data_IF_014360940243
#
_entry.id   IF_014360940243
#
_cell.length_a   1.000
_cell.length_b   1.000
_cell.length_c   1.000
_cell.angle_alpha   90.00
_cell.angle_beta   90.00
_cell.angle_gamma   90.00
#
_symmetry.space_group_name_H-M   'P 1'
#
loop_
_entity.id
_entity.type
_entity.pdbx_description
1 polymer ?
#
# COMPACT_ATOMS: atom_id res chain seq x y z
N UNK A 1 9.52 -32.66 -56.40
CA UNK A 1 9.66 -33.59 -54.73
C UNK A 1 10.20 -32.69 -53.68
N UNK A 2 10.06 -31.74 -53.35
CA UNK A 2 10.67 -30.99 -52.55
C UNK A 2 10.20 -30.05 -51.16
N UNK A 3 8.89 -30.31 -50.96
CA UNK A 3 8.18 -29.54 -49.81
C UNK A 3 7.96 -30.41 -48.89
N UNK A 4 8.38 -32.11 -48.68
CA UNK A 4 7.82 -32.63 -47.39
C UNK A 4 9.21 -32.95 -46.58
N UNK A 5 10.39 -32.28 -47.20
CA UNK A 5 11.56 -32.37 -45.77
C UNK A 5 11.50 -30.36 -44.84
N UNK A 6 11.03 -29.47 -45.36
CA UNK A 6 10.37 -28.35 -44.89
C UNK A 6 9.09 -27.85 -44.03
N UNK A 7 8.55 -28.96 -43.94
CA UNK A 7 7.40 -29.30 -43.49
C UNK A 7 7.52 -29.59 -41.60
N UNK A 8 8.76 -30.85 -42.12
CA UNK A 8 8.86 -31.64 -40.50
C UNK A 8 9.99 -30.71 -39.69
N UNK A 9 10.93 -29.70 -40.45
CA UNK A 9 11.35 -28.75 -39.49
C UNK A 9 11.02 -27.84 -38.88
N UNK A 10 10.12 -27.35 -39.69
CA UNK A 10 9.14 -26.09 -39.16
C UNK A 10 8.34 -27.04 -37.94
N UNK A 11 7.75 -27.62 -38.03
CA UNK A 11 7.31 -28.23 -37.27
C UNK A 11 7.44 -28.75 -36.00
N UNK A 12 8.94 -29.26 -36.08
CA UNK A 12 9.98 -29.71 -34.40
C UNK A 12 10.42 -28.39 -34.29
N UNK A 13 10.56 -27.56 -34.70
CA UNK A 13 11.11 -25.91 -34.25
C UNK A 13 10.07 -25.31 -34.17
N UNK A 14 8.45 -25.42 -33.98
CA UNK A 14 7.35 -25.05 -33.40
C UNK A 14 7.08 -25.73 -32.12
N UNK A 15 7.02 -26.77 -32.24
CA UNK A 15 7.02 -27.88 -30.81
C UNK A 15 8.18 -27.40 -29.80
N UNK A 16 9.06 -27.14 -30.15
CA UNK A 16 9.89 -26.94 -29.13
C UNK A 16 9.76 -25.61 -28.52
N UNK A 17 9.35 -24.86 -29.59
CA UNK A 17 9.07 -22.99 -28.98
C UNK A 17 7.13 -23.31 -28.46
N UNK A 18 6.75 -23.99 -28.40
CA UNK A 18 5.64 -24.56 -27.46
C UNK A 18 5.78 -24.81 -26.00
N UNK A 19 6.72 -25.82 -26.36
CA UNK A 19 7.73 -26.71 -24.96
C UNK A 19 8.04 -25.03 -24.15
N UNK A 20 9.13 -24.75 -24.63
CA UNK A 20 9.56 -23.10 -24.24
C UNK A 20 9.09 -22.27 -23.60
N UNK A 21 8.08 -21.96 -24.31
CA UNK A 21 6.74 -20.88 -23.60
C UNK A 21 5.86 -21.20 -22.65
N UNK A 22 5.79 -22.89 -23.03
CA UNK A 22 4.77 -23.02 -21.75
C UNK A 22 5.50 -23.64 -20.67
N UNK A 23 6.97 -23.98 -20.68
CA UNK A 23 8.05 -24.17 -19.53
C UNK A 23 8.11 -22.77 -18.88
N UNK A 24 8.21 -21.50 -19.62
CA UNK A 24 8.31 -20.68 -19.65
C UNK A 24 7.61 -19.44 -18.37
N UNK A 25 6.07 -20.36 -18.94
CA UNK A 25 4.52 -19.60 -18.42
C UNK A 25 4.39 -20.37 -17.14
N UNK A 26 4.47 -21.74 -17.34
CA UNK A 26 4.38 -22.38 -16.30
C UNK A 26 5.24 -22.17 -15.15
N UNK A 27 6.69 -21.97 -15.28
CA UNK A 27 7.10 -20.89 -14.43
C UNK A 27 7.01 -19.99 -13.18
N UNK A 28 6.87 -19.04 -14.50
CA UNK A 28 6.29 -17.72 -13.75
C UNK A 28 4.46 -17.73 -13.19
N UNK A 29 4.05 -18.43 -13.49
CA UNK A 29 2.69 -18.93 -12.98
C UNK A 29 3.24 -19.78 -11.36
N UNK A 30 3.71 -20.68 -11.45
CA UNK A 30 4.35 -21.07 -10.26
C UNK A 30 5.18 -19.81 -9.33
N UNK A 31 5.80 -19.45 -10.16
CA UNK A 31 6.64 -18.49 -8.78
C UNK A 31 5.37 -17.35 -8.44
N UNK A 32 4.39 -16.65 -9.35
CA UNK A 32 3.72 -15.83 -9.17
C UNK A 32 2.45 -16.31 -8.12
N UNK A 33 2.26 -17.39 -8.27
CA UNK A 33 1.35 -18.23 -7.02
C UNK A 33 1.62 -18.12 -5.82
N UNK A 34 3.41 -18.28 -5.79
CA UNK A 34 3.85 -18.79 -4.51
C UNK A 34 4.27 -17.39 -3.68
N UNK A 35 4.51 -16.28 -4.71
CA UNK A 35 4.15 -15.00 -4.28
C UNK A 35 3.06 -14.24 -3.61
N UNK A 36 1.88 -14.45 -4.20
CA UNK A 36 0.44 -14.28 -3.70
C UNK A 36 0.13 -15.36 -2.35
N UNK A 37 0.40 -16.40 -2.46
CA UNK A 37 0.36 -17.68 -1.34
C UNK A 37 0.96 -17.15 -0.20
N UNK A 38 2.24 -16.28 -0.32
CA UNK A 38 3.12 -16.06 0.63
C UNK A 38 2.35 -14.09 1.23
N UNK A 39 1.83 -13.45 0.33
CA UNK A 39 1.07 -12.57 0.55
C UNK A 39 -0.88 -12.68 1.22
N UNK A 40 -1.22 -13.72 0.92
CA UNK A 40 -2.52 -14.08 0.98
C UNK A 40 -3.05 -14.56 2.32
N UNK A 41 -2.68 -14.90 3.36
CA UNK A 41 -2.68 -15.12 5.15
C UNK A 41 -3.16 -14.14 5.45
N UNK A 42 -2.90 -12.70 6.04
CA UNK A 42 -3.64 -11.91 6.53
C UNK A 42 -4.13 -10.32 5.70
N UNK A 43 -4.81 -10.99 4.48
CA UNK A 43 -5.19 -9.42 3.97
C UNK A 43 -6.79 -9.06 4.34
N UNK A 44 -6.21 -8.30 5.36
CA UNK A 44 -8.17 -7.46 5.79
C UNK A 44 -9.08 -7.44 4.81
N UNK A 45 -8.47 -6.65 3.53
CA UNK A 45 -9.67 -6.27 2.65
C UNK A 45 -9.99 -7.08 1.48
N UNK A 46 -9.29 -8.49 1.41
CA UNK A 46 -9.27 -9.12 0.19
C UNK A 46 -10.78 -9.28 0.22
N UNK A 47 -11.72 -9.05 1.36
CA UNK A 47 -13.50 -9.62 0.71
C UNK A 47 -14.26 -8.51 0.52
N UNK A 48 -13.48 -7.25 0.51
CA UNK A 48 -14.34 -6.18 0.12
C UNK A 48 -14.40 -5.79 -1.43
N UNK A 49 -15.38 -5.18 -1.95
CA UNK A 49 -15.40 -4.61 -3.37
C UNK A 49 -14.36 -3.55 -3.29
N UNK A 50 -13.74 -3.38 -4.67
CA UNK A 50 -12.94 -2.12 -5.06
C UNK A 50 -13.54 -1.16 -5.18
N UNK A 51 -15.27 -0.76 -4.96
CA UNK A 51 -15.50 0.84 -5.16
C UNK A 51 -15.44 1.13 -3.79
N UNK A 52 -15.98 -0.35 -2.79
CA UNK A 52 -16.02 -0.06 -1.24
C UNK A 52 -14.56 0.42 -0.56
N UNK A 53 -13.65 -0.13 -1.07
CA UNK A 53 -12.06 0.24 -0.81
C UNK A 53 -11.43 1.87 -1.77
N UNK A 54 -12.33 2.01 -2.49
CA UNK A 54 -12.18 3.50 -2.93
C UNK A 54 -12.81 4.70 -2.39
N UNK A 55 -14.17 4.25 -2.23
CA UNK A 55 -15.08 5.16 -0.91
C UNK A 55 -14.22 5.26 0.71
N UNK A 56 -13.30 3.82 1.27
CA UNK A 56 -13.19 3.97 2.31
C UNK A 56 -11.57 5.36 2.06
N UNK A 57 -11.08 5.06 1.31
CA UNK A 57 -9.97 5.67 1.36
C UNK A 57 -9.76 7.26 0.93
N UNK A 58 -10.85 7.37 0.03
CA UNK A 58 -11.14 8.72 0.32
C UNK A 58 -11.97 9.58 1.42
N UNK A 59 -12.76 8.85 1.74
CA UNK A 59 -13.45 9.21 3.43
C UNK A 59 -12.08 8.90 4.50
N UNK A 60 -11.02 8.61 4.69
CA UNK A 60 -9.52 8.89 5.15
C UNK A 60 -8.92 9.60 4.73
N UNK A 61 -9.20 9.56 3.69
CA UNK A 61 -8.45 11.08 2.54
C UNK A 61 -8.69 12.54 3.33
N UNK A 62 -10.18 12.53 3.39
CA UNK A 62 -11.00 13.73 3.77
C UNK A 62 -10.53 13.75 5.04
N UNK A 63 -10.52 12.92 6.07
CA UNK A 63 -10.56 13.05 7.78
C UNK A 63 -9.09 13.47 7.81
N UNK A 64 -7.99 13.00 7.03
CA UNK A 64 -6.55 13.46 7.58
C UNK A 64 -6.09 14.82 6.73
N UNK A 65 -6.74 15.12 6.44
CA UNK A 65 -6.68 16.66 5.82
C UNK A 65 -7.38 17.72 7.07
N UNK A 66 -8.56 17.15 7.53
CA UNK A 66 -8.61 17.74 9.02
C UNK A 66 -8.14 17.25 10.06
N UNK A 67 -6.48 16.27 10.08
CA UNK A 67 -6.07 15.73 11.07
C UNK A 67 -4.84 16.67 10.85
N UNK A 68 -4.23 17.01 9.59
CA UNK A 68 -3.37 17.88 9.32
C UNK A 68 -3.42 19.29 10.01
N UNK A 69 -4.63 19.59 9.63
CA UNK A 69 -5.53 21.29 10.45
C UNK A 69 -4.93 21.55 11.40
N UNK A 70 -5.60 20.44 12.45
CA UNK A 70 -5.45 20.26 13.70
C UNK A 70 -3.96 20.02 14.11
N UNK A 71 -3.49 19.23 13.49
CA UNK A 71 -1.52 19.42 14.32
C UNK A 71 -0.98 20.32 13.64
N UNK A 72 -1.23 21.20 12.65
CA UNK A 72 -0.77 22.79 12.15
C UNK A 72 -1.02 23.69 12.92
N UNK A 73 -2.19 23.06 13.56
CA UNK A 73 -3.02 24.40 14.85
C UNK A 73 -2.35 23.86 15.92
N UNK A 74 -1.87 22.62 16.50
CA UNK A 74 -0.88 22.22 17.64
C UNK A 74 0.39 22.75 17.65
N UNK A 75 0.23 22.78 16.76
CA UNK A 75 1.96 22.94 16.24
C UNK A 75 2.24 24.97 16.59
N UNK A 76 1.33 25.24 15.52
CA UNK A 76 1.43 27.12 16.07
C UNK A 76 1.21 27.54 17.14
N UNK A 77 0.16 26.60 17.75
CA UNK A 77 -0.04 27.49 19.60
C UNK A 77 1.15 26.61 20.37
N UNK A 78 1.86 26.15 20.00
CA UNK A 78 3.31 25.27 20.52
C UNK A 78 3.74 27.10 21.13
N UNK A 79 3.22 27.28 22.43
CA UNK A 79 3.88 28.42 23.04
C UNK A 79 5.40 28.13 23.68
N UNK A 80 6.51 28.95 23.13
CA UNK A 80 7.89 28.73 23.76
C UNK A 80 8.28 29.67 25.13
N UNK A 81 8.65 28.20 25.77
CA UNK A 81 9.21 28.57 27.16
C UNK A 81 9.84 29.94 27.32
N UNK A 82 9.33 30.95 27.93
CA UNK A 82 10.40 32.48 28.97
C UNK A 82 11.44 31.57 29.33
N UNK A 83 12.51 32.21 29.42
CA UNK A 83 13.90 31.76 30.07
C UNK A 83 13.93 31.83 31.15
N UNK A 84 13.26 32.73 31.73
CA UNK A 84 13.10 32.33 33.43
C UNK A 84 11.73 33.29 33.58
N UNK A 85 11.35 33.21 34.55
CA UNK A 85 9.65 33.59 35.17
C UNK A 85 9.81 33.98 36.27
N UNK A 86 10.71 34.07 37.13
CA UNK A 86 11.39 34.92 38.33
C UNK A 86 10.16 33.90 39.77
N UNK A 87 9.60 33.09 39.48
CA UNK A 87 8.98 32.45 40.18
C UNK A 87 8.91 31.06 40.13
N UNK A 88 8.69 30.16 41.57
CA UNK A 88 9.11 28.68 41.12
C UNK A 88 7.37 27.92 41.01
N UNK A 89 6.68 29.24 41.21
CA UNK A 89 5.37 28.60 41.07
C UNK A 89 4.97 28.80 39.63
N UNK A 90 5.49 29.92 39.03
CA UNK A 90 5.08 30.29 37.29
C UNK A 90 6.04 29.20 36.60
N UNK A 91 7.23 28.70 37.13
CA UNK A 91 7.99 28.20 36.27
C UNK A 91 7.32 26.59 36.51
N UNK A 92 6.62 26.09 37.53
CA UNK A 92 5.75 24.88 37.27
C UNK A 92 4.62 24.99 36.65
N UNK A 93 3.60 26.32 36.50
CA UNK A 93 3.03 26.37 35.48
C UNK A 93 3.54 26.42 34.09
N UNK A 94 4.36 27.05 33.73
CA UNK A 94 4.96 27.06 32.71
C UNK A 94 5.47 25.44 32.12
N UNK A 95 6.00 24.89 32.61
CA UNK A 95 6.18 23.37 32.58
C UNK A 95 5.06 22.34 32.40
N UNK A 96 3.75 22.87 32.96
CA UNK A 96 3.00 21.89 32.97
C UNK A 96 1.99 22.44 31.72
N UNK A 97 2.03 23.55 31.13
CA UNK A 97 1.38 24.26 29.38
C UNK A 97 2.30 23.59 29.18
N UNK A 98 3.19 23.75 28.75
CA UNK A 98 4.83 23.11 27.95
C UNK A 98 4.31 21.86 27.86
N UNK A 99 4.31 20.92 28.63
CA UNK A 99 3.96 19.13 28.71
C UNK A 99 2.98 19.02 28.20
N UNK A 100 2.01 19.43 28.60
CA UNK A 100 0.28 19.81 27.90
C UNK A 100 0.81 19.46 26.43
N UNK A 101 0.94 20.83 25.58
CA UNK A 101 1.12 21.18 24.59
C UNK A 101 1.88 20.22 23.65
N UNK A 102 3.00 19.44 24.14
CA UNK A 102 3.74 19.05 24.03
C UNK A 102 2.92 17.09 23.61
N UNK A 103 2.11 17.32 24.57
CA UNK A 103 1.12 16.01 24.54
C UNK A 103 0.70 16.13 23.14
N UNK A 104 -0.23 16.87 23.26
CA UNK A 104 -1.17 17.53 22.61
C UNK A 104 -1.04 17.49 20.94
N UNK A 105 0.55 17.86 20.83
CA UNK A 105 1.17 17.71 19.58
C UNK A 105 1.43 16.10 19.14
N UNK A 106 1.81 15.40 19.75
CA UNK A 106 2.06 14.45 19.88
C UNK A 106 0.92 13.65 19.45
N UNK A 107 0.04 13.68 19.98
CA UNK A 107 -1.14 13.26 19.84
C UNK A 107 -1.68 13.32 18.40
N UNK A 108 -2.07 14.54 17.87
CA UNK A 108 -2.72 14.96 16.66
C UNK A 108 -1.42 14.45 15.48
N UNK A 109 -0.17 14.63 15.50
CA UNK A 109 1.03 13.50 14.97
C UNK A 109 0.82 11.80 14.65
N UNK A 110 0.37 11.18 16.20
CA UNK A 110 -0.15 10.32 16.23
C UNK A 110 -1.33 9.39 14.83
N UNK A 111 -2.33 10.43 15.27
CA UNK A 111 -3.79 10.46 14.53
C UNK A 111 -3.65 10.75 13.02
N UNK A 112 -2.90 11.38 12.85
CA UNK A 112 -2.27 11.94 11.22
C UNK A 112 -1.66 10.15 10.64
N UNK A 113 -0.23 10.39 11.57
CA UNK A 113 0.02 8.93 10.78
C UNK A 113 -0.61 7.62 11.00
N UNK A 114 -1.75 7.47 11.27
CA UNK A 114 -2.39 6.05 11.74
C UNK A 114 -3.37 6.04 10.52
N UNK A 115 -3.87 7.48 10.15
CA UNK A 115 -4.80 7.56 8.88
C UNK A 115 -3.71 7.69 7.77
N UNK A 116 -2.88 7.96 7.86
CA UNK A 116 -1.71 7.97 6.59
C UNK A 116 -1.07 5.95 6.14
N UNK A 117 -1.37 5.47 7.68
CA UNK A 117 -0.91 3.96 7.46
C UNK A 117 -2.28 3.38 6.82
N UNK A 118 -3.53 3.97 7.35
CA UNK A 118 -4.61 2.93 6.69
C UNK A 118 -4.56 3.52 5.19
N UNK A 119 -4.69 4.64 5.04
CA UNK A 119 -4.69 5.11 3.12
C UNK A 119 -3.71 4.13 2.65
N UNK A 120 -2.36 4.18 3.28
CA UNK A 120 -0.95 3.33 2.19
C UNK A 120 -1.51 2.06 2.24
N UNK A 121 -2.22 1.38 3.26
CA UNK A 121 -3.17 -0.20 3.17
C UNK A 121 -4.11 -0.45 2.09
N UNK A 122 -4.69 0.92 2.14
CA UNK A 122 -5.76 0.51 1.55
C UNK A 122 -5.41 0.57 -0.15
N UNK A 123 -4.12 1.21 -0.30
CA UNK A 123 -3.47 1.87 -1.43
C UNK A 123 -2.82 0.58 -2.06
N UNK A 124 -2.21 -0.30 -1.33
CA UNK A 124 -1.75 -1.08 -1.22
C UNK A 124 -2.62 -2.46 -1.66
N UNK A 125 -3.42 -2.29 -1.37
CA UNK A 125 -4.69 -3.51 -1.74
C UNK A 125 -5.19 -2.87 -3.16
N UNK A 126 -5.92 -1.58 -3.45
CA UNK A 126 -6.02 -1.19 -4.65
C UNK A 126 -5.33 -1.63 -5.78
N UNK A 127 -4.19 -0.96 -5.37
CA UNK A 127 -3.09 -1.65 -6.84
C UNK A 127 -2.27 -3.36 -6.51
N UNK A 128 -2.99 -4.29 -5.71
CA UNK A 128 -2.90 -5.41 -5.85
C UNK A 128 -3.64 -5.99 -6.52
N UNK A 129 -5.06 -5.45 -6.21
CA UNK A 129 -6.13 -5.95 -7.60
C UNK A 129 -6.39 -5.06 -9.18
N UNK A 130 -5.45 -4.09 -9.27
CA UNK A 130 -5.20 -3.22 -10.38
C UNK A 130 -4.17 -4.46 -11.23
N UNK A 131 -3.07 -4.46 -10.19
CA UNK A 131 -1.91 -5.41 -11.28
C UNK A 131 -1.87 -7.09 -11.11
N UNK A 132 -3.16 -7.53 -10.30
CA UNK A 132 -3.18 -9.04 -10.39
C UNK A 132 -4.32 -9.17 -11.47
N UNK A 133 -5.52 -8.07 -11.66
CA UNK A 133 -6.77 -8.32 -12.18
C UNK A 133 -7.66 -9.29 -11.08
N UNK A 134 -9.02 -9.51 -12.25
CA UNK A 134 -10.52 -10.43 -11.62
C UNK A 134 -10.21 -11.61 -12.11
N UNK A 135 -10.74 -12.40 -11.78
CA UNK A 135 -11.49 -13.82 -12.57
C UNK A 135 -10.09 -14.23 -13.67
N UNK A 136 -10.63 -14.39 -14.67
CA UNK A 136 -9.79 -15.38 -15.95
C UNK A 136 -8.75 -14.51 -16.23
N UNK A 137 -8.23 -12.96 -16.01
CA UNK A 137 -7.39 -11.89 -16.33
C UNK A 137 -6.68 -12.36 -15.30
N UNK A 138 -6.74 -12.58 -14.00
CA UNK A 138 -5.40 -12.98 -12.64
C UNK A 138 -4.69 -14.11 -13.28
N UNK A 139 -5.13 -15.51 -13.97
CA UNK A 139 -4.61 -15.94 -14.67
C UNK A 139 -3.60 -16.36 -15.58
N UNK A 140 -4.10 -15.14 -16.38
CA UNK A 140 -3.29 -14.47 -17.72
C UNK A 140 -2.11 -13.62 -17.12
N UNK A 141 -2.98 -12.79 -16.03
CA UNK A 141 -1.18 -12.26 -15.62
C UNK A 141 -0.25 -13.16 -15.13
N UNK A 142 -0.83 -14.05 -14.08
CA UNK A 142 0.22 -15.12 -13.92
C UNK A 142 0.85 -15.30 -14.57
N UNK A 143 0.33 -15.74 -16.04
CA UNK A 143 1.54 -16.28 -17.00
C UNK A 143 2.58 -15.58 -17.15
N UNK A 144 2.04 -14.09 -17.81
CA UNK A 144 2.62 -12.68 -18.38
C UNK A 144 3.41 -12.13 -18.02
N UNK A 145 2.59 -12.08 -16.15
CA UNK A 145 3.98 -10.92 -15.01
C UNK A 145 5.22 -11.43 -15.12
N UNK A 146 6.17 -10.91 -15.41
CA UNK A 146 7.64 -10.59 -15.41
C UNK A 146 7.89 -9.95 -13.79
#
# INVERSE_FOLDING_TARGET
MTHRRQAGRATGSLVLLLLILSGAGGWNYYRNLQIEKETEGSRPYQGYAAGDLEALREAYASELEGGRAQFDTARRNRSRPARDVGSISENVQQFARTTQTSRSIRDAAAGVAEREGQIAELDRELGLRTRFGRGVMRHVKRLTAI
#
